data_IF_377910434246
#
_entry.id   IF_377910434246
#
_cell.length_a   1.000
_cell.length_b   1.000
_cell.length_c   1.000
_cell.angle_alpha   90.00
_cell.angle_beta   90.00
_cell.angle_gamma   90.00
#
_symmetry.space_group_name_H-M   'P 1'
#
loop_
_entity.id
_entity.type
_entity.pdbx_description
1 polymer ?
#
# COMPACT_ATOMS: atom_id res chain seq x y z
N UNK A 1 44.44 59.76 -55.84
CA UNK A 1 43.07 59.41 -55.31
C UNK A 1 42.96 57.21 -55.30
N UNK A 2 43.94 56.76 -55.19
CA UNK A 2 44.12 55.60 -54.89
C UNK A 2 44.33 54.86 -53.34
N UNK A 3 45.15 56.14 -52.85
CA UNK A 3 45.11 56.13 -51.34
C UNK A 3 43.97 56.59 -50.38
N UNK A 4 43.31 57.59 -51.15
CA UNK A 4 42.04 57.39 -50.79
C UNK A 4 41.15 56.78 -50.53
N UNK A 5 40.70 56.04 -51.45
CA UNK A 5 40.03 54.98 -51.82
C UNK A 5 40.56 53.51 -51.30
N UNK A 6 41.68 53.47 -50.69
CA UNK A 6 42.35 52.13 -49.80
C UNK A 6 41.98 52.99 -47.97
N UNK A 7 42.04 53.78 -47.94
CA UNK A 7 41.43 54.64 -46.22
C UNK A 7 39.97 54.02 -46.38
N UNK A 8 39.35 54.36 -47.22
CA UNK A 8 38.13 54.65 -47.04
C UNK A 8 37.38 53.08 -47.12
N UNK A 9 38.05 52.23 -47.60
CA UNK A 9 37.15 50.74 -47.93
C UNK A 9 38.31 50.19 -46.65
N UNK A 10 39.71 50.41 -45.81
CA UNK A 10 39.45 49.91 -45.03
C UNK A 10 38.94 49.92 -43.70
N UNK A 11 38.77 51.29 -43.45
CA UNK A 11 37.37 51.70 -42.85
C UNK A 11 36.28 51.27 -42.42
N UNK A 12 35.70 51.30 -44.07
CA UNK A 12 34.37 50.29 -44.38
C UNK A 12 34.58 48.96 -43.84
N UNK A 13 35.77 48.20 -44.04
CA UNK A 13 35.78 46.82 -43.56
C UNK A 13 36.31 46.79 -41.85
N UNK A 14 36.87 47.55 -41.40
CA UNK A 14 36.45 47.79 -39.66
C UNK A 14 35.59 47.81 -39.06
N UNK A 15 34.30 48.71 -39.54
CA UNK A 15 33.36 48.79 -39.40
C UNK A 15 32.37 47.49 -39.81
N UNK A 16 32.78 46.74 -39.94
CA UNK A 16 31.74 45.31 -40.72
C UNK A 16 32.30 44.20 -39.73
N UNK A 17 33.19 44.35 -39.15
CA UNK A 17 33.59 43.47 -38.15
C UNK A 17 32.64 43.20 -36.65
N UNK A 18 30.97 43.45 -37.07
CA UNK A 18 30.55 43.26 -35.72
C UNK A 18 31.26 42.04 -34.59
N UNK A 19 31.30 42.56 -33.60
CA UNK A 19 32.27 42.02 -32.37
C UNK A 19 31.83 40.72 -32.13
N UNK A 20 32.27 39.33 -32.80
CA UNK A 20 32.04 38.47 -32.03
C UNK A 20 31.59 37.99 -30.61
N UNK A 21 31.75 38.72 -29.56
CA UNK A 21 31.29 39.06 -28.08
C UNK A 21 30.23 39.57 -28.61
N UNK A 22 29.53 40.25 -28.78
CA UNK A 22 27.98 40.59 -29.29
C UNK A 22 27.39 39.00 -29.36
N UNK A 23 27.41 38.57 -30.54
CA UNK A 23 26.08 37.37 -30.68
C UNK A 23 27.30 35.82 -29.31
N UNK A 24 27.93 36.00 -29.02
CA UNK A 24 27.91 35.38 -27.48
C UNK A 24 27.26 35.95 -26.54
N UNK A 25 26.90 37.01 -25.78
CA UNK A 25 25.77 37.58 -25.22
C UNK A 25 24.54 37.79 -25.35
N UNK A 26 24.26 37.12 -26.97
CA UNK A 26 22.87 37.17 -26.89
C UNK A 26 22.69 35.44 -26.54
N UNK A 27 22.96 34.61 -26.95
CA UNK A 27 23.04 33.27 -26.61
C UNK A 27 23.15 32.90 -24.85
N UNK A 28 23.93 33.82 -23.95
CA UNK A 28 23.85 33.36 -22.59
C UNK A 28 22.54 33.43 -22.04
N UNK A 29 21.76 34.16 -22.21
CA UNK A 29 20.37 33.98 -21.62
C UNK A 29 19.21 32.85 -21.87
N UNK A 30 19.59 32.47 -22.94
CA UNK A 30 18.94 30.84 -23.40
C UNK A 30 20.21 29.63 -22.59
N UNK A 31 20.86 30.00 -22.65
CA UNK A 31 21.86 29.05 -21.92
C UNK A 31 21.49 29.18 -20.31
N UNK A 32 21.39 30.07 -20.04
CA UNK A 32 20.98 29.80 -18.62
C UNK A 32 19.38 29.89 -18.19
N UNK A 33 18.60 30.23 -19.20
CA UNK A 33 16.84 29.47 -19.27
C UNK A 33 16.71 28.29 -19.38
N UNK A 34 17.59 27.54 -20.14
CA UNK A 34 17.63 26.62 -20.61
C UNK A 34 18.43 25.07 -19.12
N UNK A 35 19.38 25.75 -18.50
CA UNK A 35 20.04 25.53 -17.48
C UNK A 35 18.93 25.45 -16.22
N UNK A 36 18.39 26.54 -15.85
CA UNK A 36 17.11 26.65 -15.39
C UNK A 36 16.18 25.74 -15.43
N UNK A 37 15.81 25.41 -16.53
CA UNK A 37 14.23 24.52 -16.53
C UNK A 37 14.99 23.26 -16.81
N UNK A 38 16.19 22.91 -16.94
CA UNK A 38 16.70 21.42 -16.46
C UNK A 38 16.79 21.15 -14.68
N UNK A 39 17.33 22.24 -14.26
CA UNK A 39 17.13 21.73 -13.18
C UNK A 39 15.96 21.81 -12.26
N UNK A 40 15.07 23.25 -12.74
CA UNK A 40 13.51 23.38 -12.31
C UNK A 40 12.79 21.29 -12.38
N UNK A 41 12.92 21.08 -13.62
CA UNK A 41 12.62 19.81 -14.27
C UNK A 41 12.81 18.46 -12.96
N UNK A 42 14.23 18.57 -12.98
CA UNK A 42 15.13 17.65 -12.21
C UNK A 42 14.49 17.91 -11.01
N UNK A 43 14.23 18.57 -10.24
CA UNK A 43 13.88 18.73 -9.01
C UNK A 43 12.42 18.64 -8.73
N UNK A 44 11.43 19.43 -9.51
CA UNK A 44 10.40 18.76 -9.88
C UNK A 44 9.87 17.07 -10.39
N UNK A 45 10.64 16.76 -10.89
CA UNK A 45 10.53 15.12 -11.12
C UNK A 45 10.94 14.43 -9.57
N UNK A 46 12.61 14.73 -8.67
CA UNK A 46 12.77 13.88 -7.72
C UNK A 46 11.63 14.38 -6.49
N UNK A 47 10.77 15.87 -6.97
CA UNK A 47 9.78 15.90 -5.84
C UNK A 47 8.40 14.77 -5.82
N UNK A 48 8.01 14.95 -7.26
CA UNK A 48 7.04 13.50 -7.95
C UNK A 48 7.52 12.57 -7.44
N UNK A 49 8.52 12.10 -7.40
CA UNK A 49 9.02 10.99 -7.18
C UNK A 49 9.23 10.39 -5.45
N UNK A 50 9.66 12.05 -4.52
CA UNK A 50 9.49 11.51 -3.34
C UNK A 50 8.37 11.64 -2.95
N UNK A 51 7.21 12.32 -3.66
CA UNK A 51 5.97 11.98 -3.80
C UNK A 51 4.46 10.63 -3.73
N UNK A 52 5.46 9.78 -4.49
CA UNK A 52 5.38 8.47 -4.59
C UNK A 52 5.25 7.83 -3.13
N UNK A 53 4.15 7.45 -2.61
CA UNK A 53 4.65 6.23 -1.57
C UNK A 53 5.28 5.16 -1.50
N UNK A 54 6.37 4.87 -0.62
CA UNK A 54 6.86 4.07 -0.56
C UNK A 54 6.79 2.78 -0.51
N UNK A 55 5.34 2.82 -0.09
CA UNK A 55 4.20 2.15 0.63
C UNK A 55 2.98 1.63 -0.22
N UNK A 56 2.67 0.97 -1.38
CA UNK A 56 1.28 1.08 -1.71
C UNK A 56 0.83 -0.57 -1.61
N UNK A 57 -0.63 -0.87 -1.81
CA UNK A 57 -1.54 -1.95 -2.08
C UNK A 57 -0.30 -3.38 -2.99
N UNK A 58 0.20 -2.39 -3.67
CA UNK A 58 1.48 -4.09 -4.38
C UNK A 58 2.64 -4.05 -4.14
N UNK A 59 3.09 -3.16 -3.22
CA UNK A 59 3.93 -3.17 -2.69
C UNK A 59 4.22 -3.57 -1.27
N UNK A 60 3.05 -3.72 -0.40
CA UNK A 60 2.73 -4.07 0.59
C UNK A 60 3.44 -3.03 1.45
N UNK A 61 2.70 -2.71 2.77
CA UNK A 61 3.03 -1.63 3.88
C UNK A 61 3.72 -1.64 5.05
N UNK A 62 4.59 -0.84 5.31
CA UNK A 62 5.60 -0.55 6.32
C UNK A 62 5.39 -2.09 7.27
N UNK A 63 4.26 -1.88 7.68
CA UNK A 63 3.67 -2.46 9.26
C UNK A 63 3.31 -4.04 8.53
N UNK A 64 3.03 -4.24 7.17
CA UNK A 64 3.26 -6.10 6.92
C UNK A 64 4.31 -7.00 6.57
N UNK A 65 3.82 -7.88 7.58
CA UNK A 65 5.43 -9.06 7.49
C UNK A 65 6.15 -9.11 5.96
N UNK A 66 7.26 -9.00 6.47
CA UNK A 66 8.59 -8.73 5.27
C UNK A 66 8.51 -9.65 4.59
N UNK A 67 8.86 -10.57 4.87
CA UNK A 67 8.72 -12.30 4.24
C UNK A 67 7.66 -12.46 3.29
N UNK A 68 6.45 -12.20 3.58
CA UNK A 68 5.12 -11.92 3.08
C UNK A 68 5.21 -11.53 2.11
N UNK A 69 5.73 -10.13 1.96
CA UNK A 69 5.79 -8.98 0.61
C UNK A 69 5.22 -9.27 -0.79
N UNK A 70 6.60 -10.54 -1.01
CA UNK A 70 7.02 -11.19 -2.62
C UNK A 70 5.51 -11.30 -3.14
N UNK A 71 4.70 -11.86 -1.88
CA UNK A 71 3.42 -12.92 -2.35
C UNK A 71 1.90 -11.77 -2.80
N UNK A 72 2.27 -10.69 -2.05
CA UNK A 72 0.87 -9.42 -2.66
C UNK A 72 1.04 -9.33 -3.69
N UNK A 73 -0.26 -9.49 -4.39
CA UNK A 73 -0.58 -9.13 -5.66
C UNK A 73 -1.75 -8.37 -5.52
N UNK A 74 -2.30 -7.40 -6.28
CA UNK A 74 -3.63 -6.79 -6.78
C UNK A 74 -4.78 -7.91 -7.60
N UNK A 75 -5.43 -8.41 -7.22
CA UNK A 75 -6.49 -9.04 -8.17
C UNK A 75 -8.02 -8.07 -8.05
N UNK A 76 -8.12 -7.79 -9.41
CA UNK A 76 -9.55 -7.05 -9.59
C UNK A 76 -10.66 -7.98 -9.63
N UNK A 77 -12.05 -7.63 -9.23
CA UNK A 77 -12.90 -8.67 -8.53
C UNK A 77 -13.94 -7.82 -8.62
N UNK A 78 -15.19 -8.20 -9.60
CA UNK A 78 -16.53 -7.45 -9.58
C UNK A 78 -17.13 -8.05 -8.25
N UNK A 79 -17.54 -6.85 -7.21
CA UNK A 79 -18.06 -6.89 -5.84
C UNK A 79 -19.72 -7.11 -6.90
N UNK A 80 -20.30 -7.83 -6.63
CA UNK A 80 -21.93 -8.80 -6.51
C UNK A 80 -22.59 -8.35 -5.62
N UNK A 81 -23.23 -7.31 -5.38
CA UNK A 81 -23.96 -7.35 -3.93
C UNK A 81 -25.51 -8.31 -4.30
N UNK A 82 -25.47 -9.53 -3.53
CA UNK A 82 -27.09 -10.22 -3.39
C UNK A 82 -28.26 -9.48 -3.83
N UNK A 83 -28.70 -9.48 -4.76
CA UNK A 83 -30.32 -8.77 -4.65
C UNK A 83 -31.42 -9.20 -3.79
N UNK A 84 -31.76 -8.30 -3.29
CA UNK A 84 -32.71 -8.69 -2.05
C UNK A 84 -33.93 -8.34 -2.66
N UNK A 85 -34.81 -9.15 -2.77
CA UNK A 85 -36.54 -9.10 -3.39
C UNK A 85 -36.95 -8.17 -2.13
N UNK A 86 -37.95 -7.41 -2.85
CA UNK A 86 -38.64 -6.21 -1.33
C UNK A 86 -39.26 -6.89 -0.92
N UNK A 87 -39.93 -7.93 -0.19
CA UNK A 87 -40.95 -8.55 -0.06
C UNK A 87 -39.87 -9.13 1.94
N UNK A 88 -40.08 -8.48 2.37
CA UNK A 88 -39.95 -8.07 4.12
C UNK A 88 -40.06 -9.55 4.40
N UNK A 89 -41.08 -9.80 3.82
CA UNK A 89 -41.25 -11.36 4.89
C UNK A 89 -40.35 -12.22 5.05
N UNK A 90 -39.46 -12.49 3.77
CA UNK A 90 -38.59 -13.85 3.27
C UNK A 90 -37.30 -13.46 3.39
N UNK A 91 -36.80 -12.41 3.81
CA UNK A 91 -35.20 -12.49 4.07
C UNK A 91 -34.18 -13.22 4.42
N UNK A 92 -34.12 -14.22 3.41
CA UNK A 92 -32.84 -15.26 3.26
C UNK A 92 -31.61 -14.65 3.64
N UNK A 93 -30.76 -14.12 4.50
CA UNK A 93 -29.62 -13.83 3.90
C UNK A 93 -28.55 -14.61 3.17
N UNK A 94 -27.72 -14.07 2.07
CA UNK A 94 -26.84 -14.90 1.14
C UNK A 94 -26.49 -15.85 1.49
N UNK A 95 -26.11 -16.97 1.31
CA UNK A 95 -25.30 -18.08 1.39
C UNK A 95 -24.46 -18.33 0.61
N UNK A 96 -23.27 -17.59 0.87
CA UNK A 96 -22.10 -17.82 0.50
C UNK A 96 -20.59 -18.71 1.22
N UNK A 97 -19.60 -19.08 0.63
CA UNK A 97 -18.65 -19.81 1.39
C UNK A 97 -18.45 -19.21 2.66
N UNK A 98 -18.59 -18.49 2.91
CA UNK A 98 -18.52 -17.36 4.66
C UNK A 98 -19.53 -16.85 5.04
N UNK A 99 -20.56 -16.83 4.51
CA UNK A 99 -21.66 -16.42 5.24
C UNK A 99 -22.85 -17.23 5.00
N UNK A 100 -23.87 -17.39 5.95
CA UNK A 100 -25.24 -18.13 6.32
C UNK A 100 -25.68 -18.26 7.52
N UNK A 101 -26.57 -19.42 7.57
CA UNK A 101 -26.74 -20.48 8.38
C UNK A 101 -25.67 -21.49 8.44
N UNK A 102 -25.95 -21.92 10.03
CA UNK A 102 -24.73 -23.22 10.01
C UNK A 102 -24.76 -24.15 9.16
N UNK A 103 -23.58 -24.58 8.46
CA UNK A 103 -23.23 -25.99 7.99
C UNK A 103 -22.07 -26.16 8.27
N UNK A 104 -22.14 -27.57 7.95
CA UNK A 104 -20.56 -28.29 8.32
C UNK A 104 -19.72 -27.53 6.88
N UNK A 105 -20.37 -27.42 5.97
CA UNK A 105 -19.24 -26.74 4.86
C UNK A 105 -18.50 -25.44 5.22
N UNK A 106 -19.89 -24.66 6.24
CA UNK A 106 -19.34 -23.08 6.06
C UNK A 106 -18.27 -23.60 7.43
N UNK A 107 -18.62 -24.01 7.79
CA UNK A 107 -17.12 -24.33 9.29
C UNK A 107 -15.38 -25.31 8.67
N UNK A 108 -16.34 -26.17 7.94
CA UNK A 108 -15.01 -26.15 7.06
C UNK A 108 -14.32 -24.61 6.24
N UNK A 109 -15.15 -23.91 5.63
CA UNK A 109 -14.56 -22.61 5.09
C UNK A 109 -13.89 -21.89 6.06
N UNK A 110 -14.53 -22.01 7.01
CA UNK A 110 -13.78 -20.97 7.92
C UNK A 110 -12.56 -21.46 8.71
N UNK A 111 -12.75 -22.72 9.17
CA UNK A 111 -11.29 -23.58 9.35
C UNK A 111 -10.50 -23.52 8.84
N UNK A 112 -10.60 -23.59 7.25
CA UNK A 112 -9.58 -23.54 6.16
C UNK A 112 -9.11 -21.80 5.67
N UNK A 113 -10.25 -20.51 5.95
CA UNK A 113 -9.72 -19.71 6.14
C UNK A 113 -8.60 -18.76 7.28
N UNK A 114 -8.99 -19.97 8.78
CA UNK A 114 -8.25 -19.52 9.64
C UNK A 114 -6.42 -19.96 9.96
N UNK A 115 -6.82 -21.12 8.96
CA UNK A 115 -5.76 -21.76 9.14
C UNK A 115 -3.63 -21.30 9.69
N UNK A 116 -3.44 -20.14 9.52
CA UNK A 116 -2.51 -19.64 9.30
C UNK A 116 -2.60 -18.40 10.30
N UNK A 117 -3.73 -18.73 11.47
CA UNK A 117 -4.03 -17.64 12.45
C UNK A 117 -2.73 -17.32 13.36
N UNK A 118 -2.16 -18.62 13.66
CA UNK A 118 -0.84 -18.45 14.43
C UNK A 118 0.28 -19.50 13.83
N UNK A 119 1.50 -18.71 13.41
CA UNK A 119 3.01 -18.85 13.22
C UNK A 119 3.83 -19.31 13.86
N UNK A 120 4.56 -20.52 13.62
CA UNK A 120 5.81 -20.74 14.10
C UNK A 120 7.04 -20.04 13.14
N UNK A 121 7.59 -19.56 13.24
CA UNK A 121 8.53 -18.76 12.24
C UNK A 121 9.94 -19.83 12.76
N UNK A 122 10.97 -20.00 12.06
CA UNK A 122 12.45 -20.37 12.30
C UNK A 122 12.79 -19.19 12.55
N UNK A 123 14.31 -18.77 13.20
CA UNK A 123 15.03 -17.99 13.66
C UNK A 123 15.38 -16.81 12.30
N UNK A 124 15.54 -17.47 11.05
CA UNK A 124 15.90 -16.61 9.52
C UNK A 124 14.71 -15.78 9.46
N UNK A 125 13.57 -16.36 9.04
CA UNK A 125 12.40 -16.01 8.72
C UNK A 125 11.73 -14.82 10.25
N UNK A 126 11.85 -14.86 11.56
CA UNK A 126 11.61 -13.97 12.33
C UNK A 126 12.60 -12.96 12.65
N UNK A 127 13.55 -13.05 11.81
CA UNK A 127 14.55 -11.97 11.82
C UNK A 127 14.04 -10.71 11.81
N UNK A 128 13.16 -10.14 11.13
CA UNK A 128 13.07 -8.76 10.85
C UNK A 128 11.54 -8.69 11.58
N UNK A 129 10.86 -9.03 12.89
CA UNK A 129 10.21 -8.99 13.80
C UNK A 129 10.31 -10.00 15.16
N UNK A 130 11.24 -10.17 15.46
CA UNK A 130 11.97 -10.88 16.59
C UNK A 130 11.38 -10.38 17.57
N UNK A 131 11.81 -9.12 17.84
CA UNK A 131 11.42 -8.02 19.07
C UNK A 131 9.87 -8.60 19.14
N UNK A 132 9.14 -8.37 18.75
CA UNK A 132 7.82 -8.60 18.44
C UNK A 132 7.24 -9.80 18.55
N UNK A 133 7.47 -11.19 18.43
CA UNK A 133 7.48 -12.26 19.06
C UNK A 133 7.81 -13.13 20.39
N UNK A 134 7.06 -13.94 20.51
CA UNK A 134 6.89 -14.70 21.38
C UNK A 134 8.36 -15.60 21.07
N UNK A 135 9.21 -16.37 21.65
CA UNK A 135 9.95 -17.51 21.53
C UNK A 135 9.23 -18.59 22.23
N UNK A 136 9.12 -20.07 21.86
CA UNK A 136 9.29 -20.95 22.51
C UNK A 136 10.44 -21.86 22.94
N UNK A 137 10.42 -21.78 24.64
CA UNK A 137 11.41 -22.40 25.21
C UNK A 137 11.64 -24.12 24.54
N UNK A 138 10.84 -24.86 24.28
CA UNK A 138 11.16 -26.43 23.99
C UNK A 138 11.12 -26.16 22.15
N UNK A 139 10.57 -25.43 21.47
CA UNK A 139 11.16 -25.64 19.82
C UNK A 139 12.10 -25.10 19.33
N UNK A 140 12.41 -23.46 20.30
CA UNK A 140 13.28 -22.47 20.26
C UNK A 140 12.19 -21.47 18.80
N UNK A 141 11.61 -21.81 18.02
CA UNK A 141 10.58 -21.35 17.40
C UNK A 141 10.20 -19.84 17.84
N UNK A 142 10.14 -18.88 16.79
CA UNK A 142 9.07 -17.26 16.61
C UNK A 142 7.73 -18.03 16.70
N UNK A 143 7.07 -17.41 17.54
CA UNK A 143 5.33 -17.40 17.58
C UNK A 143 5.12 -16.07 17.61
N UNK A 144 4.14 -16.31 16.01
CA UNK A 144 3.94 -14.56 16.10
C UNK A 144 2.52 -14.77 14.99
N UNK A 145 1.17 -14.05 14.41
CA UNK A 145 -0.03 -14.14 13.85
C UNK A 145 -0.28 -12.71 13.02
N UNK A 146 -0.52 -12.86 11.92
CA UNK A 146 -1.09 -11.93 11.15
C UNK A 146 -2.51 -11.33 11.81
N UNK A 147 -2.18 -9.73 11.56
CA UNK A 147 -3.29 -9.27 12.90
C UNK A 147 -5.01 -9.38 12.08
N UNK A 148 -4.77 -9.81 10.31
CA UNK A 148 -5.94 -9.83 9.56
C UNK A 148 -6.52 -11.16 9.83
N UNK A 149 -5.70 -12.21 10.69
CA UNK A 149 -6.34 -13.62 10.61
C UNK A 149 -6.87 -13.20 12.43
N UNK A 150 -6.45 -12.24 13.19
CA UNK A 150 -7.04 -12.20 14.45
C UNK A 150 -8.07 -11.60 14.37
N UNK A 151 -8.74 -10.63 13.49
CA UNK A 151 -10.00 -10.14 12.84
C UNK A 151 -10.69 -11.35 12.79
N UNK A 152 -10.53 -11.71 11.58
CA UNK A 152 -10.90 -12.78 11.07
C UNK A 152 -11.44 -13.99 12.19
N UNK A 153 -10.75 -14.55 12.75
CA UNK A 153 -10.88 -15.30 13.91
C UNK A 153 -12.02 -14.65 14.96
N UNK A 154 -12.17 -13.29 15.43
CA UNK A 154 -13.03 -12.89 16.47
C UNK A 154 -14.44 -12.64 15.59
N UNK A 155 -14.28 -12.72 14.03
CA UNK A 155 -15.68 -12.38 13.55
C UNK A 155 -15.99 -13.96 13.58
N UNK A 156 -15.73 -14.67 13.30
CA UNK A 156 -16.10 -16.22 13.25
C UNK A 156 -16.33 -16.65 14.64
N UNK A 157 -15.99 -16.33 16.23
CA UNK A 157 -16.28 -16.32 17.30
C UNK A 157 -17.82 -15.36 17.14
N UNK A 158 -18.27 -14.29 17.06
CA UNK A 158 -18.92 -13.62 16.76
C UNK A 158 -20.23 -14.28 16.19
N UNK A 159 -20.41 -14.70 14.91
CA UNK A 159 -20.71 -15.27 13.67
C UNK A 159 -21.76 -16.44 14.80
N UNK A 160 -20.44 -17.35 15.14
CA UNK A 160 -20.89 -18.26 15.99
C UNK A 160 -22.15 -18.53 17.33
N UNK A 161 -21.32 -16.79 17.85
CA UNK A 161 -22.63 -16.37 18.97
C UNK A 161 -23.86 -16.27 18.18
N UNK A 162 -24.20 -15.55 17.44
CA UNK A 162 -25.34 -15.43 16.81
C UNK A 162 -26.08 -16.61 16.31
N UNK A 163 -25.52 -17.70 16.16
CA UNK A 163 -26.68 -19.07 16.31
C UNK A 163 -26.09 -19.87 17.22
N UNK A 164 -25.85 -19.46 18.43
CA UNK A 164 -25.75 -20.38 19.32
C UNK A 164 -26.84 -21.19 19.98
N UNK A 165 -28.05 -21.13 19.10
CA UNK A 165 -28.45 -22.75 19.37
C UNK A 165 -28.10 -23.55 18.54
N UNK A 166 -26.85 -23.59 17.83
CA UNK A 166 -26.66 -24.76 17.25
C UNK A 166 -24.74 -25.02 17.46
N UNK A 167 -23.98 -23.81 17.87
CA UNK A 167 -22.79 -24.11 18.81
C UNK A 167 -22.85 -24.14 19.80
N UNK A 168 -23.97 -23.93 20.54
CA UNK A 168 -23.95 -23.47 22.43
C UNK A 168 -23.63 -22.02 22.87
N UNK A 169 -24.07 -21.61 24.01
CA UNK A 169 -23.80 -20.28 24.32
C UNK A 169 -22.34 -20.53 24.21
N UNK A 170 -21.91 -18.64 24.30
CA UNK A 170 -20.12 -18.13 23.86
C UNK A 170 -19.49 -18.51 25.53
N UNK A 171 -18.45 -19.29 25.61
CA UNK A 171 -17.50 -19.42 26.48
C UNK A 171 -17.02 -17.55 27.44
N UNK A 172 -16.97 -17.60 28.58
CA UNK A 172 -16.28 -16.80 29.13
C UNK A 172 -15.33 -15.82 28.19
N UNK A 173 -14.55 -16.86 27.77
CA UNK A 173 -13.07 -16.39 27.04
C UNK A 173 -13.82 -16.08 25.66
N UNK A 174 -14.70 -16.78 24.99
CA UNK A 174 -15.30 -16.09 23.41
C UNK A 174 -15.83 -15.05 23.78
N UNK A 175 -17.03 -14.82 25.04
CA UNK A 175 -17.53 -13.41 25.26
C UNK A 175 -16.70 -12.53 25.49
N UNK A 176 -15.26 -12.50 25.63
CA UNK A 176 -14.09 -11.37 26.06
C UNK A 176 -13.71 -11.21 24.29
N UNK A 177 -13.88 -12.43 23.73
CA UNK A 177 -13.16 -11.74 22.38
C UNK A 177 -14.01 -11.31 21.67
N UNK A 178 -15.30 -11.42 21.60
CA UNK A 178 -16.58 -10.34 21.29
C UNK A 178 -16.35 -9.37 21.40
N UNK A 179 -16.40 -9.11 22.85
CA UNK A 179 -16.59 -7.53 23.41
C UNK A 179 -14.78 -6.57 22.86
N UNK A 180 -14.04 -7.38 23.05
CA UNK A 180 -12.87 -6.94 22.15
C UNK A 180 -12.73 -6.70 20.75
N UNK A 181 -13.59 -7.64 19.97
CA UNK A 181 -13.68 -7.29 18.60
C UNK A 181 -14.71 -5.84 18.34
N UNK A 182 -15.60 -5.61 19.48
CA UNK A 182 -16.93 -4.87 18.72
C UNK A 182 -15.58 -3.41 19.41
N UNK A 183 -14.98 -3.50 20.26
CA UNK A 183 -14.11 -2.23 20.71
C UNK A 183 -13.51 -1.68 20.11
N UNK A 184 -12.68 -2.68 19.24
CA UNK A 184 -11.99 -2.54 18.13
C UNK A 184 -12.59 -1.26 17.00
N UNK A 185 -13.98 -1.47 16.23
CA UNK A 185 -14.44 -0.69 15.89
C UNK A 185 -15.52 0.58 16.22
N UNK A 186 -15.30 0.63 17.45
CA UNK A 186 -15.68 1.97 18.20
C UNK A 186 -15.19 2.59 19.20
N UNK A 187 -13.74 1.91 19.22
CA UNK A 187 -11.99 2.78 19.77
C UNK A 187 -12.06 4.06 18.68
N UNK A 188 -11.95 5.35 19.28
CA UNK A 188 -11.94 6.26 18.64
C UNK A 188 -10.25 6.14 18.41
N UNK A 189 -9.67 5.84 17.64
CA UNK A 189 -8.27 6.03 17.36
C UNK A 189 -8.04 7.41 17.45
N UNK A 190 -7.56 7.81 18.91
CA UNK A 190 -6.76 8.94 19.55
C UNK A 190 -5.57 8.96 18.94
#
# INVERSE_FOLDING_TARGET
MEYEYLRINNKEKEALVKPRRIRLLLFLPWLVSITFAVLFFWQLQHRLDSCQPQYDFASGFKTEFSPAKQYISIEENEFHLPYIPGNDEFFEPPVYEYVGAPTERLDIAWKKLLFALNLDLAEEEAMTIKDDTFRWNDTHLYYTGIQLYHQLHCVDIFRRAIYHDHYGKPTRKEMFHIGTCIALFTSDQN
#
